data_IF_818102984544
#
_entry.id   IF_818102984544
#
_cell.length_a   1.000
_cell.length_b   1.000
_cell.length_c   1.000
_cell.angle_alpha   90.00
_cell.angle_beta   90.00
_cell.angle_gamma   90.00
#
_symmetry.space_group_name_H-M   'P 1'
#
loop_
_entity.id
_entity.type
_entity.pdbx_description
1 polymer ?
#
# COMPACT_ATOMS: atom_id res chain seq x y z
N UNK A 1 25.60 -8.68 21.30
CA UNK A 1 25.28 -8.26 20.47
C UNK A 1 26.24 -8.43 18.96
N UNK A 2 27.03 -8.02 19.27
CA UNK A 2 28.84 -7.33 19.20
C UNK A 2 29.35 -8.32 17.90
N UNK A 3 29.29 -9.48 18.68
CA UNK A 3 30.13 -10.51 18.27
C UNK A 3 29.39 -11.68 16.88
N UNK A 4 28.11 -11.73 17.08
CA UNK A 4 27.25 -11.99 15.87
C UNK A 4 27.31 -11.14 14.91
N UNK A 5 27.19 -9.68 15.16
CA UNK A 5 27.37 -8.67 14.14
C UNK A 5 28.53 -8.65 13.18
N UNK A 6 29.59 -8.89 14.08
CA UNK A 6 31.03 -9.34 12.97
C UNK A 6 31.07 -10.67 12.60
N UNK A 7 30.97 -11.58 12.56
CA UNK A 7 30.36 -12.65 12.16
C UNK A 7 29.71 -12.65 10.90
N UNK A 8 28.62 -12.32 11.41
CA UNK A 8 27.43 -11.63 10.05
C UNK A 8 27.95 -10.89 8.96
N UNK A 9 28.78 -9.99 9.35
CA UNK A 9 28.71 -8.86 8.87
C UNK A 9 27.80 -7.70 8.47
N UNK A 10 27.04 -7.47 9.39
CA UNK A 10 25.51 -6.77 9.66
C UNK A 10 25.80 -5.48 10.95
N UNK A 11 25.51 -4.74 10.89
CA UNK A 11 25.59 -3.80 12.06
C UNK A 11 24.63 -4.60 13.16
N UNK A 12 25.26 -3.96 14.47
CA UNK A 12 24.54 -4.56 15.64
C UNK A 12 23.14 -3.83 15.70
N UNK A 13 22.79 -2.44 15.25
CA UNK A 13 21.35 -2.31 15.30
C UNK A 13 20.74 -3.15 14.65
N UNK A 14 20.95 -4.04 13.86
CA UNK A 14 20.08 -4.75 12.50
C UNK A 14 19.73 -5.91 13.47
N UNK A 15 20.89 -6.77 14.19
CA UNK A 15 20.89 -8.10 15.23
C UNK A 15 19.65 -7.19 15.78
N UNK A 16 20.13 -5.98 16.70
CA UNK A 16 18.97 -5.63 18.06
C UNK A 16 17.28 -5.87 17.27
N UNK A 17 17.43 -5.05 16.20
CA UNK A 17 15.85 -5.08 15.48
C UNK A 17 15.23 -6.33 15.33
N UNK A 18 15.91 -7.01 14.61
CA UNK A 18 15.77 -8.90 14.40
C UNK A 18 15.37 -9.78 15.36
N UNK A 19 16.25 -9.43 16.46
CA UNK A 19 16.08 -10.28 17.89
C UNK A 19 14.38 -9.74 18.19
N UNK A 20 14.06 -7.94 18.38
CA UNK A 20 13.21 -7.44 18.73
C UNK A 20 12.00 -8.25 17.81
N UNK A 21 11.69 -8.39 16.67
CA UNK A 21 11.11 -8.72 16.03
C UNK A 21 10.70 -10.28 15.85
N UNK A 22 11.70 -11.03 15.91
CA UNK A 22 11.68 -12.60 16.72
C UNK A 22 11.43 -12.81 18.42
N UNK A 23 11.46 -11.55 18.94
CA UNK A 23 10.29 -11.86 20.12
C UNK A 23 8.98 -11.37 20.39
N UNK A 24 8.57 -10.08 19.54
CA UNK A 24 7.86 -9.79 19.40
C UNK A 24 6.43 -10.86 18.64
N UNK A 25 7.01 -11.23 17.04
CA UNK A 25 6.01 -11.83 16.47
C UNK A 25 6.33 -13.57 16.07
N UNK A 26 7.65 -13.99 16.44
CA UNK A 26 8.19 -14.96 16.32
C UNK A 26 8.99 -15.57 14.81
N UNK A 27 9.13 -14.01 14.26
CA UNK A 27 9.61 -14.02 12.79
C UNK A 27 10.74 -12.83 12.70
N UNK A 28 11.72 -12.84 11.82
CA UNK A 28 12.53 -11.82 11.52
C UNK A 28 12.34 -11.41 10.33
N UNK A 29 11.40 -12.35 9.95
CA UNK A 29 10.70 -11.31 8.03
C UNK A 29 10.25 -9.92 8.56
N UNK A 30 10.87 -9.29 7.67
CA UNK A 30 10.41 -7.56 7.40
C UNK A 30 8.85 -7.42 7.02
N UNK A 31 7.94 -6.40 7.79
CA UNK A 31 6.39 -6.62 7.35
C UNK A 31 6.65 -6.27 5.79
N UNK A 32 5.84 -6.95 4.88
CA UNK A 32 5.77 -6.85 3.81
C UNK A 32 5.28 -5.17 3.34
N UNK A 33 5.79 -4.40 2.50
CA UNK A 33 5.70 -3.22 2.67
C UNK A 33 4.12 -3.15 2.28
N UNK A 34 3.61 -2.31 2.80
CA UNK A 34 2.05 -2.10 2.74
C UNK A 34 2.06 -1.76 1.20
N UNK A 35 1.49 -2.36 0.29
CA UNK A 35 1.27 -1.73 -0.58
C UNK A 35 0.03 -0.89 -0.53
N UNK A 36 0.55 0.28 -1.07
CA UNK A 36 -0.19 1.32 -0.48
C UNK A 36 -1.65 1.81 -1.49
N UNK A 37 -2.34 0.97 -1.13
CA UNK A 37 -3.58 0.71 -1.46
C UNK A 37 -4.00 2.58 -1.90
N UNK A 38 -4.46 2.53 -3.22
CA UNK A 38 -5.08 4.29 -3.54
C UNK A 38 -6.13 4.06 -2.44
N UNK A 39 -5.60 5.49 -1.92
CA UNK A 39 -7.26 5.76 -0.83
C UNK A 39 -8.69 5.94 -0.80
N UNK A 40 -8.71 5.44 -2.29
CA UNK A 40 -10.39 5.50 -2.73
C UNK A 40 -10.80 4.40 -2.13
N UNK A 41 -12.31 4.77 -1.16
CA UNK A 41 -12.90 3.73 -0.87
C UNK A 41 -13.38 2.61 -1.16
N UNK A 42 -13.67 1.21 -1.22
CA UNK A 42 -14.88 0.81 -1.75
C UNK A 42 -15.38 0.90 -3.42
N UNK A 43 -15.65 1.60 -2.80
CA UNK A 43 -17.44 2.05 -3.77
C UNK A 43 -16.80 2.88 -5.32
N UNK A 44 -16.04 3.73 -4.75
CA UNK A 44 -15.59 4.29 -5.68
C UNK A 44 -14.83 2.96 -6.72
N UNK A 45 -14.10 2.27 -6.06
CA UNK A 45 -13.44 1.26 -6.76
C UNK A 45 -13.96 0.60 -7.58
N UNK A 46 -15.22 0.37 -7.20
CA UNK A 46 -16.31 -0.77 -7.68
C UNK A 46 -17.04 -0.11 -9.34
N UNK A 47 -17.04 1.58 -9.08
CA UNK A 47 -17.75 2.19 -9.87
C UNK A 47 -16.69 2.28 -10.84
N UNK A 48 -15.76 2.97 -10.91
CA UNK A 48 -14.43 3.16 -12.12
C UNK A 48 -14.07 1.44 -12.35
N UNK A 49 -14.31 0.32 -12.01
CA UNK A 49 -14.20 -1.30 -12.33
C UNK A 49 -15.08 -1.05 -13.56
N UNK A 50 -16.99 -0.77 -12.85
CA UNK A 50 -17.96 -0.51 -13.97
C UNK A 50 -17.95 0.47 -15.56
N UNK A 51 -17.14 1.58 -14.64
CA UNK A 51 -16.96 2.31 -15.89
C UNK A 51 -16.31 2.27 -16.91
N UNK A 52 -15.15 1.59 -16.58
CA UNK A 52 -13.95 0.75 -17.71
C UNK A 52 -14.46 -0.25 -18.39
N UNK A 53 -15.51 -1.00 -17.84
CA UNK A 53 -15.88 -2.02 -18.39
C UNK A 53 -16.95 -1.86 -19.58
N UNK A 54 -17.94 -0.66 -19.09
CA UNK A 54 -18.86 0.06 -20.18
C UNK A 54 -18.34 0.76 -21.46
N UNK A 55 -17.24 1.57 -21.31
CA UNK A 55 -17.03 2.10 -21.90
C UNK A 55 -15.17 1.86 -21.77
N UNK A 56 -14.84 1.31 -23.27
CA UNK A 56 -13.63 1.07 -24.08
C UNK A 56 -12.75 2.39 -24.00
N UNK A 57 -13.38 3.33 -24.51
CA UNK A 57 -12.18 4.60 -25.25
C UNK A 57 -13.18 5.45 -24.24
N UNK A 58 -12.83 6.24 -23.22
CA UNK A 58 -13.27 7.25 -22.71
C UNK A 58 -12.28 8.48 -22.49
N UNK A 59 -12.71 9.59 -22.56
CA UNK A 59 -11.91 11.17 -21.95
C UNK A 59 -11.59 11.05 -20.63
N UNK A 60 -10.46 11.00 -20.21
CA UNK A 60 -10.06 11.28 -18.59
C UNK A 60 -11.26 12.59 -18.12
N UNK A 61 -11.57 13.77 -18.98
CA UNK A 61 -12.74 14.69 -18.08
C UNK A 61 -14.21 14.12 -18.18
N UNK A 62 -14.89 13.31 -18.97
CA UNK A 62 -15.53 12.56 -19.03
C UNK A 62 -15.54 11.97 -17.72
N UNK A 63 -14.74 11.00 -17.71
CA UNK A 63 -14.33 10.29 -16.30
C UNK A 63 -14.59 11.53 -14.63
N UNK A 64 -13.98 11.95 -14.79
CA UNK A 64 -13.70 13.60 -14.08
C UNK A 64 -15.47 13.86 -13.93
N UNK A 65 -16.16 14.06 -14.38
CA UNK A 65 -17.56 14.54 -14.15
C UNK A 65 -18.58 13.73 -13.38
N UNK A 66 -18.65 11.95 -14.29
CA UNK A 66 -19.35 11.37 -13.78
C UNK A 66 -18.81 10.51 -12.61
N UNK A 67 -17.61 11.10 -11.90
CA UNK A 67 -17.00 10.79 -10.57
C UNK A 67 -17.23 11.73 -9.70
N UNK A 68 -17.12 13.07 -10.04
CA UNK A 68 -17.44 13.99 -9.32
C UNK A 68 -19.39 13.53 -8.72
N UNK A 69 -20.26 13.27 -10.34
CA UNK A 69 -21.72 13.00 -10.04
C UNK A 69 -22.00 12.38 -8.96
N UNK A 70 -21.11 11.01 -9.13
CA UNK A 70 -21.50 9.47 -8.52
C UNK A 70 -20.73 9.75 -7.08
N UNK A 71 -19.84 10.09 -6.97
CA UNK A 71 -18.96 10.34 -5.70
C UNK A 71 -18.78 11.34 -5.29
N UNK A 72 -19.49 12.76 -4.56
CA UNK A 72 -19.34 13.90 -4.63
C UNK A 72 -18.58 14.07 -3.44
N UNK A 73 -18.18 12.79 -2.35
CA UNK A 73 -17.59 12.91 -1.57
C UNK A 73 -16.04 12.58 -1.42
N UNK A 74 -15.63 12.15 -2.73
CA UNK A 74 -14.27 12.24 -2.93
C UNK A 74 -13.90 13.87 -3.63
N UNK A 75 -13.03 14.57 -2.70
CA UNK A 75 -11.92 15.33 -2.76
C UNK A 75 -11.21 15.33 -4.23
N UNK A 76 -11.58 15.13 -5.54
CA UNK A 76 -10.35 14.92 -6.48
C UNK A 76 -9.55 16.39 -6.33
N UNK A 77 -7.99 16.30 -6.56
CA UNK A 77 -6.93 17.07 -6.85
C UNK A 77 -7.34 18.32 -7.02
#
# INVERSE_FOLDING_TARGET
MTYVARVLGVSVRSIERWYNWFQSRGSVEGVRRKQRASRWPANVYYFVGEYAASYSCFYIDEFRTALEDRCPTLKTF
#
